data_IF_562850575121
#
_entry.id   IF_562850575121
#
_cell.length_a   1.000
_cell.length_b   1.000
_cell.length_c   1.000
_cell.angle_alpha   90.00
_cell.angle_beta   90.00
_cell.angle_gamma   90.00
#
_symmetry.space_group_name_H-M   'P 1'
#
loop_
_entity.id
_entity.type
_entity.pdbx_description
1 polymer ?
#
# COMPACT_ATOMS: atom_id res chain seq x y z
N UNK A 1 6.00 38.62 -29.48
CA UNK A 1 5.05 38.63 -29.21
C UNK A 1 3.74 38.12 -30.21
N UNK A 2 4.02 36.82 -30.23
CA UNK A 2 3.04 36.16 -31.46
C UNK A 2 1.88 36.26 -31.27
N UNK A 3 0.87 37.05 -32.26
CA UNK A 3 -0.43 37.22 -32.73
C UNK A 3 -1.49 36.14 -32.20
N UNK A 4 -1.37 35.27 -32.63
CA UNK A 4 -1.77 33.78 -32.60
C UNK A 4 -2.30 33.13 -31.08
N UNK A 5 -3.64 33.17 -30.49
CA UNK A 5 -3.76 32.33 -29.32
C UNK A 5 -3.61 30.44 -29.69
N UNK A 6 -2.70 30.18 -29.01
CA UNK A 6 -2.14 28.47 -29.06
C UNK A 6 -3.48 28.54 -28.65
N UNK A 7 -4.21 27.46 -29.16
CA UNK A 7 -5.52 26.76 -28.36
C UNK A 7 -5.19 25.20 -28.36
N UNK A 8 -5.61 24.49 -27.94
CA UNK A 8 -5.20 22.85 -27.63
C UNK A 8 -6.59 22.22 -27.93
N UNK A 9 -6.51 21.57 -29.35
CA UNK A 9 -7.52 20.34 -29.83
C UNK A 9 -7.42 19.24 -28.32
N UNK A 10 -7.95 18.41 -29.01
CA UNK A 10 -8.29 16.96 -28.09
C UNK A 10 -6.89 15.94 -28.56
N UNK A 11 -7.11 16.22 -29.92
CA UNK A 11 -5.55 15.31 -30.76
C UNK A 11 -4.48 15.74 -29.93
N UNK A 12 -4.00 17.49 -30.00
CA UNK A 12 -3.01 18.16 -29.62
C UNK A 12 -3.05 17.18 -28.05
N UNK A 13 -3.63 16.84 -27.84
CA UNK A 13 -3.75 16.19 -25.73
C UNK A 13 -3.18 15.02 -25.84
N UNK A 14 -3.81 14.31 -26.88
CA UNK A 14 -3.05 12.60 -27.05
C UNK A 14 -2.15 12.73 -27.02
N UNK A 15 -1.22 13.51 -28.19
CA UNK A 15 -0.13 13.29 -28.55
C UNK A 15 0.86 14.37 -28.06
N UNK A 16 0.21 15.27 -27.57
CA UNK A 16 1.54 15.69 -26.63
C UNK A 16 1.32 15.24 -24.97
N UNK A 17 0.49 14.37 -24.49
CA UNK A 17 0.44 14.09 -23.06
C UNK A 17 1.57 13.13 -22.71
N UNK A 18 2.38 12.07 -23.65
CA UNK A 18 3.25 11.12 -23.23
C UNK A 18 5.11 12.48 -23.45
N UNK A 19 4.76 13.34 -24.29
CA UNK A 19 6.06 14.31 -24.51
C UNK A 19 6.00 15.05 -23.24
N UNK A 20 5.00 15.14 -21.77
CA UNK A 20 5.14 15.61 -20.82
C UNK A 20 6.27 15.21 -19.90
N UNK A 21 6.74 13.74 -20.09
CA UNK A 21 7.57 13.47 -18.93
C UNK A 21 9.12 13.30 -20.02
N UNK A 22 9.14 13.36 -20.72
CA UNK A 22 10.43 13.42 -21.30
C UNK A 22 12.01 14.28 -21.08
N UNK A 23 12.93 13.73 -21.66
CA UNK A 23 14.23 14.93 -20.71
C UNK A 23 14.18 15.78 -21.20
N UNK A 24 15.25 16.89 -20.82
CA UNK A 24 15.41 18.13 -21.09
C UNK A 24 15.42 18.10 -22.69
N UNK A 25 17.21 17.18 -22.63
CA UNK A 25 17.61 17.09 -24.11
C UNK A 25 16.89 16.75 -25.35
N UNK A 26 15.65 15.83 -25.00
CA UNK A 26 15.06 15.85 -26.27
C UNK A 26 13.95 16.70 -26.48
N UNK A 27 13.06 17.43 -25.40
CA UNK A 27 12.53 18.87 -25.49
C UNK A 27 13.33 20.11 -26.17
N UNK A 28 14.64 19.90 -25.93
CA UNK A 28 15.31 21.34 -26.82
C UNK A 28 15.33 20.93 -28.17
N UNK A 29 15.35 20.06 -29.03
CA UNK A 29 14.83 19.48 -30.18
C UNK A 29 13.48 19.75 -30.68
N UNK A 30 12.92 20.29 -29.96
CA UNK A 30 11.55 20.20 -30.53
C UNK A 30 10.83 21.35 -31.25
N UNK A 31 10.13 21.20 -32.06
CA UNK A 31 9.80 22.93 -32.64
C UNK A 31 9.18 23.57 -31.88
N UNK A 32 9.51 25.37 -31.67
CA UNK A 32 8.81 26.60 -31.18
C UNK A 32 7.54 25.82 -30.62
N UNK A 33 6.48 25.69 -31.82
CA UNK A 33 5.19 25.76 -31.64
C UNK A 33 4.66 24.73 -30.76
N UNK A 34 5.61 23.28 -30.78
CA UNK A 34 4.81 22.25 -29.95
C UNK A 34 5.64 22.31 -28.24
N UNK A 35 6.28 23.39 -28.30
CA UNK A 35 6.94 23.76 -26.80
C UNK A 35 5.87 24.56 -25.97
N UNK A 36 5.42 25.38 -27.05
CA UNK A 36 4.22 26.54 -26.58
C UNK A 36 2.97 25.74 -26.05
N UNK A 37 2.64 24.70 -27.07
CA UNK A 37 1.60 23.42 -26.32
C UNK A 37 2.05 22.62 -25.25
N UNK A 38 3.05 22.36 -25.35
CA UNK A 38 3.58 21.51 -24.38
C UNK A 38 3.43 22.25 -23.05
N UNK A 39 3.73 23.75 -22.56
CA UNK A 39 3.76 24.65 -21.53
C UNK A 39 2.25 25.43 -21.04
N UNK A 40 1.27 25.26 -22.15
CA UNK A 40 -0.25 25.12 -22.05
C UNK A 40 -0.93 23.96 -21.43
N UNK A 41 -0.20 22.67 -22.03
CA UNK A 41 -0.70 21.29 -21.12
C UNK A 41 -0.37 21.22 -20.31
N UNK A 42 0.75 21.31 -19.90
CA UNK A 42 1.44 21.34 -18.02
C UNK A 42 0.78 22.24 -17.47
N UNK A 43 0.11 23.63 -17.70
CA UNK A 43 -0.29 24.29 -17.11
C UNK A 43 -1.98 23.80 -16.67
N UNK A 44 -2.54 23.68 -17.32
CA UNK A 44 -3.95 22.55 -17.56
C UNK A 44 -4.14 21.24 -17.06
N UNK A 45 -2.67 20.33 -16.74
CA UNK A 45 -2.49 19.73 -15.15
C UNK A 45 -2.03 19.97 -14.08
N UNK A 46 -1.68 20.98 -13.86
CA UNK A 46 -1.38 21.22 -12.89
C UNK A 46 -2.47 22.00 -11.85
N UNK A 47 -3.16 22.64 -12.90
CA UNK A 47 -4.73 23.78 -12.51
C UNK A 47 -5.66 22.56 -12.17
N UNK A 48 -5.67 21.65 -12.95
CA UNK A 48 -7.01 20.34 -12.48
C UNK A 48 -6.87 19.49 -12.45
N UNK A 49 -5.55 18.54 -12.21
CA UNK A 49 -5.60 17.62 -12.89
C UNK A 49 -5.16 16.75 -10.90
N UNK A 50 -5.36 17.90 -9.43
CA UNK A 50 -5.26 17.20 -8.55
C UNK A 50 -6.35 17.36 -7.59
N UNK A 51 -7.43 18.51 -8.06
CA UNK A 51 -8.45 18.34 -7.05
C UNK A 51 -9.02 17.54 -6.75
N UNK A 52 -9.70 16.74 -7.97
CA UNK A 52 -9.98 15.46 -7.51
C UNK A 52 -9.25 14.33 -6.74
N UNK A 53 -7.79 14.28 -7.00
CA UNK A 53 -7.47 13.35 -5.91
C UNK A 53 -7.41 14.08 -4.58
N UNK A 54 -7.30 15.52 -4.39
CA UNK A 54 -7.09 16.25 -3.19
C UNK A 54 -8.58 15.74 -2.04
N UNK A 55 -9.54 16.03 -2.93
CA UNK A 55 -10.97 16.01 -2.52
C UNK A 55 -10.90 14.57 -2.52
N UNK A 56 -10.68 13.17 -2.81
CA UNK A 56 -10.77 11.88 -2.64
C UNK A 56 -9.65 11.82 -0.98
N UNK A 57 -8.69 12.23 -1.06
CA UNK A 57 -7.96 12.16 0.27
C UNK A 57 -8.79 12.20 1.25
N UNK A 58 -9.07 14.30 1.40
CA UNK A 58 -9.90 14.16 2.19
C UNK A 58 -10.97 13.60 2.66
N UNK A 59 -12.08 13.09 1.89
CA UNK A 59 -13.00 12.00 1.96
C UNK A 59 -12.32 11.08 2.30
N UNK A 60 -11.65 10.28 2.26
CA UNK A 60 -10.70 9.26 2.86
C UNK A 60 -10.38 9.62 4.29
N UNK A 61 -9.81 10.72 4.49
CA UNK A 61 -9.04 11.07 5.89
C UNK A 61 -10.73 11.31 6.96
N UNK A 62 -11.70 11.98 6.26
CA UNK A 62 -13.20 11.69 6.97
C UNK A 62 -13.58 10.30 7.27
N UNK A 63 -13.59 9.60 6.28
CA UNK A 63 -13.68 8.22 6.70
C UNK A 63 -13.17 7.41 8.07
N UNK A 64 -11.92 7.60 7.84
CA UNK A 64 -11.19 7.05 8.51
C UNK A 64 -11.56 7.46 10.42
N UNK A 65 -11.42 8.82 10.42
CA UNK A 65 -11.51 9.31 11.31
C UNK A 65 -12.81 8.98 11.80
N UNK A 66 -14.19 8.71 11.12
CA UNK A 66 -15.73 8.62 11.77
C UNK A 66 -15.53 7.18 12.00
N UNK A 67 -14.09 6.74 11.50
CA UNK A 67 -14.19 4.91 11.86
C UNK A 67 -13.69 4.73 13.55
N UNK A 68 -12.31 5.65 13.40
CA UNK A 68 -12.33 6.05 14.94
C UNK A 68 -12.52 5.60 16.36
N UNK A 69 -12.42 4.57 16.58
CA UNK A 69 -13.37 3.73 17.31
C UNK A 69 -13.62 4.76 18.96
N UNK A 70 -15.33 4.96 18.46
CA UNK A 70 -15.92 5.52 20.10
C UNK A 70 -15.72 4.17 21.56
N UNK A 71 -15.85 4.68 22.22
CA UNK A 71 -15.20 4.60 23.28
C UNK A 71 -15.10 2.55 23.66
N UNK A 72 -16.59 2.13 23.28
CA UNK A 72 -17.03 0.67 22.99
C UNK A 72 -15.53 0.06 22.19
N UNK A 73 -14.38 0.34 21.60
CA UNK A 73 -13.57 -0.91 21.18
C UNK A 73 -12.68 -0.85 21.74
N UNK A 74 -12.14 -0.33 22.86
CA UNK A 74 -11.01 -0.04 23.85
C UNK A 74 -11.83 -1.58 24.52
N UNK A 75 -13.13 -2.08 24.94
CA UNK A 75 -13.20 -3.14 25.28
C UNK A 75 -13.07 -4.19 24.09
N UNK A 76 -13.39 -4.14 23.22
CA UNK A 76 -12.94 -5.03 21.74
C UNK A 76 -11.83 -5.29 21.73
N UNK A 77 -11.20 -4.51 21.81
CA UNK A 77 -9.50 -5.02 22.06
C UNK A 77 -8.75 -5.49 23.32
N UNK A 78 -9.30 -5.30 24.11
CA UNK A 78 -8.87 -5.86 25.18
C UNK A 78 -9.12 -7.40 25.50
N UNK A 79 -10.88 -7.44 25.38
CA UNK A 79 -11.17 -9.07 24.97
C UNK A 79 -10.68 -9.69 23.92
N UNK A 80 -10.73 -8.95 23.00
CA UNK A 80 -9.57 -9.84 21.91
C UNK A 80 -7.94 -10.38 22.03
N UNK A 81 -7.47 -9.59 22.73
CA UNK A 81 -6.15 -9.31 23.70
C UNK A 81 -5.75 -10.94 24.74
N UNK A 82 -7.16 -10.72 25.46
CA UNK A 82 -7.38 -11.67 26.38
C UNK A 82 -7.49 -13.21 25.30
N UNK A 83 -8.39 -13.30 24.71
CA UNK A 83 -8.42 -14.29 23.81
C UNK A 83 -7.28 -15.09 23.26
N UNK A 84 -6.81 -13.95 22.59
CA UNK A 84 -5.11 -14.25 21.38
C UNK A 84 -4.28 -15.28 23.15
N UNK A 85 -4.48 -14.57 24.32
CA UNK A 85 -3.09 -14.85 25.18
C UNK A 85 -3.91 -16.22 25.77
N UNK A 86 -5.18 -16.42 25.76
CA UNK A 86 -5.68 -17.50 26.31
C UNK A 86 -5.39 -19.06 25.15
N UNK A 87 -5.45 -18.73 24.07
CA UNK A 87 -5.24 -19.35 22.87
C UNK A 87 -3.42 -19.76 23.03
N UNK A 88 -2.75 -18.50 23.06
CA UNK A 88 -1.56 -19.00 23.38
C UNK A 88 -0.76 -19.75 24.27
N UNK A 89 -1.82 -19.41 25.65
CA UNK A 89 -1.13 -20.30 26.59
C UNK A 89 -1.58 -21.82 26.52
N UNK A 90 -2.72 -21.98 25.85
CA UNK A 90 -3.43 -23.58 25.55
C UNK A 90 -2.51 -23.93 24.65
N UNK A 91 -1.88 -23.56 23.22
CA UNK A 91 -1.17 -23.67 22.48
C UNK A 91 0.11 -24.20 23.33
N UNK A 92 0.87 -23.59 23.82
CA UNK A 92 2.02 -23.62 24.86
C UNK A 92 2.07 -24.59 25.80
N UNK A 93 0.77 -24.80 26.48
CA UNK A 93 1.04 -25.86 27.14
C UNK A 93 0.73 -27.50 26.87
N UNK A 94 0.12 -27.72 25.63
CA UNK A 94 0.19 -29.04 24.58
C UNK A 94 0.99 -28.76 24.07
N UNK A 95 1.52 -27.96 23.52
CA UNK A 95 3.04 -28.17 22.96
C UNK A 95 4.24 -29.30 23.72
N UNK A 96 4.59 -27.98 24.74
CA UNK A 96 5.02 -29.00 26.09
C UNK A 96 5.00 -30.24 26.34
N UNK A 97 3.37 -30.67 26.51
CA UNK A 97 3.27 -31.90 26.64
C UNK A 97 3.49 -33.07 25.78
N UNK A 98 3.06 -32.63 24.36
CA UNK A 98 3.91 -33.15 23.22
C UNK A 98 5.04 -33.43 22.89
N UNK A 99 5.88 -32.46 23.76
CA UNK A 99 7.22 -32.36 23.50
C UNK A 99 7.73 -33.40 24.49
N UNK A 100 7.02 -33.46 25.57
CA UNK A 100 7.71 -34.53 27.00
C UNK A 100 7.19 -35.60 26.27
N UNK A 101 6.49 -35.84 25.61
CA UNK A 101 5.88 -37.50 24.95
C UNK A 101 6.54 -37.95 23.98
N UNK A 102 7.15 -37.34 23.60
CA UNK A 102 8.36 -37.80 22.24
C UNK A 102 9.61 -37.69 23.10
N UNK A 103 9.31 -37.12 23.92
CA UNK A 103 10.91 -37.28 24.27
C UNK A 103 11.28 -39.21 25.18
N UNK A 104 9.89 -39.01 25.78
CA UNK A 104 9.45 -40.16 26.84
C UNK A 104 9.84 -41.38 25.78
N UNK A 105 9.09 -41.07 24.51
CA UNK A 105 8.50 -42.37 23.37
C UNK A 105 10.36 -42.47 22.68
N UNK A 106 10.98 -41.50 22.36
CA UNK A 106 12.79 -41.61 22.28
C UNK A 106 13.43 -42.47 23.04
N UNK A 107 13.20 -42.11 24.71
CA UNK A 107 14.08 -42.90 25.32
C UNK A 107 13.56 -44.40 25.59
N UNK A 108 12.15 -44.49 25.36
CA UNK A 108 11.79 -46.21 25.30
C UNK A 108 12.28 -46.86 24.37
N UNK A 109 12.03 -46.16 22.74
CA UNK A 109 13.05 -46.43 21.98
C UNK A 109 14.56 -47.08 21.90
N UNK A 110 15.34 -45.85 22.52
CA UNK A 110 16.76 -45.92 22.63
C UNK A 110 16.94 -47.66 23.72
N UNK A 111 16.25 -47.55 25.02
CA UNK A 111 15.98 -48.62 26.22
C UNK A 111 15.71 -49.93 25.02
N UNK A 112 14.72 -50.29 24.35
CA UNK A 112 14.85 -51.12 23.73
C UNK A 112 15.94 -51.86 22.51
N UNK A 113 16.22 -50.88 22.08
CA UNK A 113 17.36 -51.11 20.89
C UNK A 113 18.76 -51.68 22.23
N UNK A 114 19.27 -51.39 23.40
CA UNK A 114 19.84 -52.23 24.21
C UNK A 114 19.70 -53.02 25.01
N UNK A 115 18.09 -53.48 24.86
CA UNK A 115 17.70 -54.97 24.93
C UNK A 115 17.52 -56.05 23.97
N UNK A 116 18.01 -55.90 22.91
CA UNK A 116 18.05 -56.71 21.97
C UNK A 116 19.55 -56.68 21.51
N UNK A 117 20.16 -56.28 21.67
CA UNK A 117 22.02 -56.61 21.69
C UNK A 117 22.33 -57.17 23.01
#
# INVERSE_FOLDING_TARGET
>A
MSKHKVVLTTQDREELAPLLNITKAERELMPKEILEKLELLAKEQEEGGYQDLEQIIEESLQIVESLEPNADASALYETHKRSQLKNYIWWRTHYQVFLARRKAQRARRKCHKKNKS
#
